data_IF_503818578449
#
_entry.id   IF_503818578449
#
_cell.length_a   1.000
_cell.length_b   1.000
_cell.length_c   1.000
_cell.angle_alpha   90.00
_cell.angle_beta   90.00
_cell.angle_gamma   90.00
#
_symmetry.space_group_name_H-M   'P 1'
#
loop_
_entity.id
_entity.type
_entity.pdbx_description
1 polymer ?
#
# COMPACT_ATOMS: atom_id res chain seq x y z
N UNK A 1 -12.14 31.51 37.95
CA UNK A 1 -11.80 31.11 36.77
C UNK A 1 -10.82 30.29 36.80
N UNK A 2 -11.06 29.04 37.05
CA UNK A 2 -10.06 28.04 36.58
C UNK A 2 -10.82 26.56 37.06
N UNK A 3 -11.94 26.08 36.61
CA UNK A 3 -12.74 24.83 36.90
C UNK A 3 -12.87 23.80 35.49
N UNK A 4 -12.16 22.86 34.89
CA UNK A 4 -12.40 22.31 33.92
C UNK A 4 -11.26 21.07 33.53
N UNK A 5 -11.38 20.08 34.52
CA UNK A 5 -10.35 19.34 34.55
C UNK A 5 -10.61 18.46 33.03
N UNK A 6 -9.46 18.48 32.41
CA UNK A 6 -9.22 17.86 31.31
C UNK A 6 -9.68 15.99 31.26
N UNK A 7 -10.76 15.17 30.48
CA UNK A 7 -11.16 14.46 31.42
C UNK A 7 -9.73 13.12 30.69
N UNK A 8 -9.56 12.29 31.90
CA UNK A 8 -7.93 11.16 31.83
C UNK A 8 -8.65 9.86 31.76
N UNK A 9 -9.85 9.99 31.05
CA UNK A 9 -10.36 9.07 30.90
C UNK A 9 -10.24 8.33 29.27
N UNK A 10 -9.35 8.92 28.18
CA UNK A 10 -9.06 8.31 27.37
C UNK A 10 -7.28 7.47 27.32
N UNK A 11 -7.59 6.20 27.85
CA UNK A 11 -6.24 5.19 28.12
C UNK A 11 -4.63 5.92 27.80
N UNK A 12 -4.00 6.80 28.66
CA UNK A 12 -3.11 7.21 28.10
C UNK A 12 -1.35 7.08 28.59
N UNK A 13 -1.48 5.56 28.84
CA UNK A 13 -0.17 5.24 29.18
C UNK A 13 0.07 4.30 27.80
N UNK A 14 0.90 4.15 27.43
CA UNK A 14 1.28 2.90 26.31
C UNK A 14 1.39 1.72 27.40
N UNK A 15 1.71 0.47 26.81
CA UNK A 15 1.46 -1.24 28.23
C UNK A 15 2.72 -1.22 28.45
N UNK A 16 3.29 -1.44 29.88
CA UNK A 16 4.06 -1.32 30.50
C UNK A 16 5.51 -2.42 29.95
N UNK A 17 4.99 -3.44 29.28
CA UNK A 17 5.77 -4.56 28.88
C UNK A 17 6.11 -3.99 27.54
N UNK A 18 5.48 -3.03 26.33
CA UNK A 18 5.80 -2.45 25.45
C UNK A 18 6.76 -1.31 25.66
N UNK A 19 6.63 -0.92 26.49
CA UNK A 19 7.52 -0.12 26.98
C UNK A 19 9.08 -0.58 27.58
N UNK A 20 9.08 -1.43 28.01
CA UNK A 20 10.28 -2.20 28.50
C UNK A 20 10.89 -2.58 26.95
N UNK A 21 10.10 -3.39 26.21
CA UNK A 21 10.59 -3.92 25.10
C UNK A 21 10.76 -2.48 24.23
N UNK A 22 10.55 -1.50 23.89
CA UNK A 22 10.95 -0.30 23.11
C UNK A 22 12.26 0.93 23.75
N UNK A 23 12.77 0.44 24.70
CA UNK A 23 13.41 0.34 25.79
C UNK A 23 15.11 -0.65 24.95
N UNK A 24 14.81 -1.87 24.89
CA UNK A 24 15.23 -2.94 24.42
C UNK A 24 15.70 -2.69 22.75
N UNK A 25 14.76 -2.59 21.84
CA UNK A 25 15.00 -1.81 21.13
C UNK A 25 15.53 -0.29 20.56
N UNK A 26 15.24 0.28 21.70
CA UNK A 26 16.39 1.43 20.98
C UNK A 26 17.69 1.49 21.72
N UNK A 27 17.95 0.83 22.37
CA UNK A 27 19.41 0.03 22.92
C UNK A 27 20.16 -1.13 21.90
N UNK A 28 19.29 -1.30 20.56
CA UNK A 28 19.61 -2.26 19.34
C UNK A 28 21.03 -1.21 18.62
N UNK A 29 21.63 -0.03 18.77
CA UNK A 29 22.31 0.98 18.15
C UNK A 29 21.81 1.79 17.66
N UNK A 30 22.43 2.82 16.52
CA UNK A 30 22.17 3.54 15.65
C UNK A 30 21.22 3.25 14.88
N UNK A 31 20.13 3.98 14.48
CA UNK A 31 19.17 3.70 13.36
C UNK A 31 18.61 2.22 13.61
N UNK A 32 18.65 1.47 15.02
CA UNK A 32 18.22 0.02 15.17
C UNK A 32 19.06 -1.25 14.72
N UNK A 33 20.37 -0.68 13.85
CA UNK A 33 21.72 -1.59 14.08
C UNK A 33 21.56 -2.52 12.57
N UNK A 34 22.18 -3.54 13.01
CA UNK A 34 22.08 -4.84 11.91
C UNK A 34 20.59 -5.05 11.52
N UNK A 35 19.85 -5.32 12.93
CA UNK A 35 18.29 -5.98 12.58
C UNK A 35 17.36 -4.90 12.24
N UNK A 36 17.44 -3.37 11.71
CA UNK A 36 16.87 -2.76 11.09
C UNK A 36 17.34 -2.57 9.44
N UNK A 37 18.74 -2.67 9.54
CA UNK A 37 19.25 -2.73 8.19
C UNK A 37 18.73 -4.13 7.48
N UNK A 38 18.76 -5.02 7.94
CA UNK A 38 18.17 -6.09 7.31
C UNK A 38 17.12 -6.02 6.69
N UNK A 39 16.09 -5.57 7.37
CA UNK A 39 14.71 -4.84 7.03
C UNK A 39 14.74 -4.15 5.72
N UNK A 40 15.25 -2.97 6.45
CA UNK A 40 14.99 -2.04 4.75
C UNK A 40 16.00 -2.40 3.95
N UNK A 41 16.60 -3.29 3.87
CA UNK A 41 17.06 -3.61 2.47
C UNK A 41 16.12 -4.87 2.35
N UNK A 42 15.06 -5.77 2.76
CA UNK A 42 13.80 -6.79 2.14
C UNK A 42 12.97 -5.59 1.34
N UNK A 43 12.85 -4.26 2.30
CA UNK A 43 11.72 -3.54 1.77
C UNK A 43 12.32 -2.90 0.50
N UNK A 44 13.24 -2.76 0.38
CA UNK A 44 13.94 -1.99 -0.64
C UNK A 44 13.71 -3.20 -2.14
N UNK A 45 13.93 -4.02 -2.14
CA UNK A 45 13.76 -5.72 -2.92
C UNK A 45 12.62 -5.35 -3.03
N UNK A 46 11.73 -5.27 -2.32
CA UNK A 46 10.67 -5.74 -2.68
C UNK A 46 9.45 -4.56 -3.36
N UNK A 47 10.43 -3.09 -2.88
CA UNK A 47 9.62 -1.99 -3.53
C UNK A 47 9.98 -2.06 -5.30
N UNK A 48 11.18 -1.97 -5.13
CA UNK A 48 12.37 -2.59 -6.72
C UNK A 48 11.81 -3.18 -7.28
N UNK A 49 10.91 -4.24 -7.02
CA UNK A 49 10.69 -5.26 -7.70
C UNK A 49 9.20 -4.80 -8.05
N UNK A 50 7.67 -4.05 -7.29
CA UNK A 50 7.04 -4.03 -7.49
C UNK A 50 6.64 -2.44 -8.47
N UNK A 51 7.76 -1.63 -7.93
CA UNK A 51 7.83 -0.34 -9.13
C UNK A 51 8.36 -1.10 -10.33
N UNK A 52 9.09 -1.95 -10.73
CA UNK A 52 9.26 -2.38 -12.03
C UNK A 52 7.87 -3.10 -12.59
N UNK A 53 7.46 -3.62 -11.87
CA UNK A 53 6.45 -4.25 -12.54
C UNK A 53 4.86 -3.60 -12.92
N UNK A 54 4.65 -2.79 -12.19
CA UNK A 54 3.69 -1.50 -12.50
C UNK A 54 4.43 -0.54 -13.81
N UNK A 55 5.35 -0.22 -13.69
CA UNK A 55 5.86 0.53 -14.59
C UNK A 55 5.83 -0.24 -16.35
N UNK A 56 6.04 -1.34 -15.91
CA UNK A 56 5.47 -1.92 -17.41
C UNK A 56 4.01 -2.55 -17.88
N UNK A 57 3.42 -1.94 -16.82
CA UNK A 57 1.75 -1.76 -17.33
C UNK A 57 1.05 -0.67 -17.93
N UNK A 58 0.49 -0.57 -19.07
CA UNK A 58 0.02 0.27 -19.97
C UNK A 58 -0.78 1.14 -19.05
N UNK A 59 -0.56 2.72 -19.31
CA UNK A 59 -1.08 3.59 -18.73
C UNK A 59 -1.01 3.62 -17.55
N UNK A 60 -0.59 3.22 -16.11
CA UNK A 60 -0.34 2.97 -15.22
C UNK A 60 1.38 3.86 -14.57
N UNK A 61 0.60 5.40 -14.24
CA UNK A 61 1.75 5.93 -13.81
C UNK A 61 2.00 5.84 -12.40
N UNK A 62 3.28 5.30 -11.71
CA UNK A 62 4.12 5.31 -10.33
C UNK A 62 5.41 6.27 -10.26
N UNK A 63 4.93 7.19 -9.14
CA UNK A 63 6.13 7.81 -8.38
C UNK A 63 6.82 6.71 -7.71
N UNK A 64 8.34 7.23 -7.74
CA UNK A 64 9.00 6.08 -6.96
C UNK A 64 9.50 6.71 -6.07
N UNK A 65 9.21 5.77 -4.64
CA UNK A 65 9.00 6.14 -3.36
C UNK A 65 10.37 6.33 -3.10
N UNK A 66 10.58 7.46 -2.27
CA UNK A 66 11.84 7.24 -1.33
C UNK A 66 12.06 6.66 -0.38
N UNK A 67 10.86 6.15 0.20
CA UNK A 67 10.75 5.84 1.61
C UNK A 67 9.15 5.07 2.11
N UNK A 68 9.11 4.95 3.28
CA UNK A 68 8.02 3.70 3.90
C UNK A 68 7.90 2.53 3.13
N UNK A 69 6.65 2.18 3.42
CA UNK A 69 6.46 0.93 3.05
C UNK A 69 5.05 0.37 2.24
N UNK A 70 4.99 1.59 1.50
CA UNK A 70 3.91 1.69 0.46
C UNK A 70 4.23 2.55 -1.31
N UNK A 71 3.10 2.15 -1.59
CA UNK A 71 3.21 2.84 -3.49
C UNK A 71 2.00 3.37 -3.43
N UNK A 72 1.83 4.35 -4.03
CA UNK A 72 0.65 5.30 -4.86
C UNK A 72 0.68 5.07 -6.24
N UNK A 73 -0.19 4.36 -6.26
CA UNK A 73 0.00 3.40 -8.06
C UNK A 73 -1.20 4.47 -8.78
N UNK A 74 -1.17 5.20 -9.81
CA UNK A 74 -2.31 5.78 -10.38
C UNK A 74 -2.79 5.21 -11.80
N UNK A 75 -4.02 4.80 -11.09
CA UNK A 75 -4.85 3.86 -12.25
C UNK A 75 -6.51 4.81 -12.92
N UNK A 76 -6.38 6.34 -12.38
CA UNK A 76 -7.45 6.83 -13.09
C UNK A 76 -7.14 6.96 -14.66
N UNK A 77 -6.02 6.02 -15.54
CA UNK A 77 -6.60 6.29 -17.26
C UNK A 77 -7.55 4.91 -17.21
N UNK A 78 -7.78 4.29 -16.44
CA UNK A 78 -8.55 2.98 -16.59
C UNK A 78 -10.05 3.39 -15.98
N UNK A 79 -10.47 4.84 -15.92
CA UNK A 79 -11.58 5.00 -15.18
C UNK A 79 -12.72 5.37 -16.48
N UNK A 80 -14.17 4.20 -16.17
CA UNK A 80 -14.89 4.57 -17.58
C UNK A 80 -14.51 3.05 -18.42
N UNK A 81 -13.76 2.50 -17.80
CA UNK A 81 -13.53 1.03 -18.37
C UNK A 81 -15.08 0.09 -17.79
N UNK A 82 -15.59 -0.22 -18.97
CA UNK A 82 -16.97 -1.33 -18.46
C UNK A 82 -16.44 -2.90 -18.84
N UNK A 83 -16.72 -4.15 -17.25
CA UNK A 83 -15.80 -4.90 -16.81
C UNK A 83 -17.03 -5.96 -17.23
N UNK A 84 -17.04 -6.80 -17.35
CA UNK A 84 -18.14 -7.82 -18.14
C UNK A 84 -17.88 -8.27 -16.36
N UNK A 85 -19.63 -8.79 -16.06
CA UNK A 85 -19.92 -9.57 -14.59
C UNK A 85 -19.02 -8.19 -13.46
N UNK A 86 -18.83 -7.23 -13.72
CA UNK A 86 -18.93 -6.43 -12.42
C UNK A 86 -19.29 -5.30 -12.74
N UNK A 87 -19.30 -4.84 -13.63
CA UNK A 87 -19.85 -3.37 -14.11
C UNK A 87 -18.76 -2.14 -14.57
N UNK A 88 -19.37 -1.07 -14.59
CA UNK A 88 -17.93 0.53 -14.43
C UNK A 88 -17.02 0.61 -13.70
N UNK A 89 -16.31 1.08 -13.98
CA UNK A 89 -14.91 1.39 -13.26
C UNK A 89 -15.07 3.08 -13.00
N UNK A 90 -15.60 3.36 -12.11
CA UNK A 90 -15.97 4.92 -11.70
C UNK A 90 -14.66 5.64 -11.03
N UNK A 91 -14.19 4.94 -10.12
CA UNK A 91 -12.97 5.81 -9.14
C UNK A 91 -12.20 4.87 -8.51
N UNK A 92 -11.50 5.02 -7.65
CA UNK A 92 -10.40 4.09 -6.94
C UNK A 92 -11.26 3.55 -6.08
N UNK A 93 -12.23 3.59 -5.72
CA UNK A 93 -13.09 2.45 -4.70
C UNK A 93 -13.64 1.52 -5.51
N UNK A 94 -14.54 1.82 -6.49
CA UNK A 94 -14.93 0.65 -7.50
C UNK A 94 -14.23 -0.02 -8.09
N UNK A 95 -12.45 0.17 -7.89
CA UNK A 95 -11.43 -0.09 -8.50
C UNK A 95 -10.71 -1.17 -7.45
N UNK A 96 -10.76 -0.57 -6.46
CA UNK A 96 -10.21 -1.82 -5.65
C UNK A 96 -11.15 -2.85 -5.13
N UNK A 97 -12.56 -2.46 -5.19
CA UNK A 97 -13.31 -3.70 -4.86
C UNK A 97 -13.19 -4.60 -6.31
N UNK A 98 -13.10 -4.35 -7.46
CA UNK A 98 -12.73 -4.89 -8.63
C UNK A 98 -11.47 -5.86 -8.54
N UNK A 99 -10.52 -5.40 -7.84
CA UNK A 99 -8.97 -5.80 -7.82
C UNK A 99 -9.43 -7.16 -6.43
N UNK A 100 -10.24 -6.74 -5.42
CA UNK A 100 -10.49 -7.46 -4.76
C UNK A 100 -11.17 -8.79 -5.01
N UNK A 101 -11.72 -8.66 -6.05
CA UNK A 101 -12.92 -9.44 -6.46
C UNK A 101 -12.44 -10.60 -7.49
N UNK A 102 -11.56 -9.51 -8.43
CA UNK A 102 -11.04 -10.45 -9.09
C UNK A 102 -9.59 -11.33 -8.93
N UNK A 103 -8.81 -10.54 -8.37
CA UNK A 103 -7.07 -10.62 -7.90
C UNK A 103 -6.70 -11.10 -6.59
N UNK A 104 -8.05 -11.31 -5.53
CA UNK A 104 -8.35 -10.93 -4.06
C UNK A 104 -7.31 -10.50 -3.59
N UNK A 105 -6.76 -9.23 -3.86
CA UNK A 105 -5.65 -7.97 -3.46
C UNK A 105 -7.02 -7.23 -2.84
N UNK A 106 -6.14 -6.84 -1.31
CA UNK A 106 -6.80 -5.72 -0.79
C UNK A 106 -6.39 -4.26 -0.92
N UNK A 107 -7.04 -3.41 -1.11
CA UNK A 107 -6.22 -1.91 -1.29
C UNK A 107 -6.92 -0.59 -1.04
N UNK A 108 -6.37 0.40 -0.44
CA UNK A 108 -7.14 1.51 -0.14
C UNK A 108 -7.15 2.78 -1.55
N UNK A 109 -7.89 3.31 -1.63
CA UNK A 109 -8.53 4.54 -2.74
C UNK A 109 -8.06 5.85 -2.41
N UNK A 110 -7.57 6.24 -3.04
CA UNK A 110 -7.17 7.62 -2.37
C UNK A 110 -7.41 8.64 -4.08
N UNK A 111 -8.94 8.88 -4.55
CA UNK A 111 -9.62 9.45 -5.88
C UNK A 111 -8.69 8.99 -7.03
N UNK A 112 -7.23 9.12 -7.68
CA UNK A 112 -7.31 8.64 -8.36
C UNK A 112 -5.71 7.44 -8.50
N UNK A 113 -5.46 7.27 -7.29
CA UNK A 113 -4.54 6.44 -6.61
C UNK A 113 -4.83 5.12 -5.83
N UNK A 114 -4.02 4.23 -5.57
CA UNK A 114 -4.37 3.37 -4.95
C UNK A 114 -3.40 3.09 -4.12
N UNK A 115 -3.14 2.50 -2.64
CA UNK A 115 -2.16 2.73 -1.71
C UNK A 115 -2.13 1.16 -1.85
N UNK A 116 -0.35 0.94 -1.85
CA UNK A 116 -0.30 -0.44 -2.05
C UNK A 116 0.34 -0.77 -1.00
N UNK A 117 0.82 -1.79 0.09
CA UNK A 117 1.67 -1.87 1.51
C UNK A 117 2.08 -3.17 0.32
N UNK A 118 3.85 -3.19 0.56
CA UNK A 118 4.59 -4.21 0.35
C UNK A 118 5.41 -4.33 1.83
N UNK A 119 4.47 -4.59 3.01
CA UNK A 119 5.01 -5.39 4.13
C UNK A 119 4.41 -6.82 4.32
N UNK A 120 4.69 -7.52 2.73
CA UNK A 120 4.47 -9.21 2.76
C UNK A 120 5.70 -9.60 2.58
N UNK A 121 5.49 -11.01 2.40
CA UNK A 121 6.71 -11.95 2.05
C UNK A 121 6.76 -11.49 0.07
N UNK A 122 8.03 -11.52 -0.42
CA UNK A 122 8.39 -11.38 -1.54
C UNK A 122 7.30 -11.85 -2.53
N UNK A 123 7.40 -13.14 -1.94
CA UNK A 123 6.35 -14.53 -2.77
C UNK A 123 4.78 -13.72 -3.07
N UNK A 124 4.55 -13.52 -1.93
CA UNK A 124 2.96 -13.53 -1.96
C UNK A 124 2.79 -11.59 -2.51
N UNK A 125 3.96 -11.11 -2.67
CA UNK A 125 3.87 -10.07 -3.53
C UNK A 125 4.24 -10.54 -4.83
N UNK A 126 4.36 -11.35 -5.61
CA UNK A 126 5.06 -11.98 -7.08
C UNK A 126 3.48 -12.48 -7.17
N UNK A 127 2.80 -13.44 -6.25
CA UNK A 127 1.71 -14.08 -6.91
C UNK A 127 0.56 -12.35 -6.76
N UNK A 128 0.48 -11.66 -5.87
CA UNK A 128 -0.27 -10.47 -5.88
C UNK A 128 -0.30 -9.27 -7.02
N UNK A 129 0.95 -9.24 -7.53
CA UNK A 129 1.19 -8.24 -9.07
C UNK A 129 1.17 -9.36 -9.99
N UNK A 130 1.08 -10.76 -10.37
CA UNK A 130 0.76 -11.53 -11.15
C UNK A 130 -1.19 -11.36 -10.95
N UNK A 131 -1.67 -11.50 -10.55
CA UNK A 131 -3.40 -11.42 -10.15
C UNK A 131 -3.61 -9.81 -10.47
N UNK A 132 -2.94 -9.18 -10.43
CA UNK A 132 -3.43 -7.72 -10.29
C UNK A 132 -2.92 -7.40 -12.24
N UNK A 133 -2.11 -7.78 -12.76
CA UNK A 133 -1.77 -7.95 -13.79
C UNK A 133 -2.71 -8.39 -14.94
N UNK A 134 -3.14 -9.51 -14.23
CA UNK A 134 -4.49 -9.95 -15.27
C UNK A 134 -5.62 -9.53 -15.17
N UNK A 135 -6.00 -8.78 -13.94
CA UNK A 135 -7.20 -8.31 -13.62
C UNK A 135 -7.02 -7.17 -14.48
N UNK A 136 -6.39 -6.04 -15.12
CA UNK A 136 -5.84 -5.00 -15.18
C UNK A 136 -6.06 -4.93 -16.84
N UNK A 137 -5.16 -6.28 -17.48
CA UNK A 137 -6.02 -6.68 -18.87
C UNK A 137 -7.36 -6.87 -19.18
N UNK A 138 -7.75 -7.12 -18.24
CA UNK A 138 -9.36 -6.83 -18.60
C UNK A 138 -9.95 -5.33 -18.75
N UNK A 139 -9.17 -4.78 -18.22
CA UNK A 139 -9.41 -2.82 -18.22
C UNK A 139 -9.05 -2.46 -19.49
N UNK A 140 -9.90 -1.18 -20.35
CA UNK A 140 -9.67 -1.08 -21.38
C UNK A 140 -9.24 0.84 -20.76
N UNK A 141 -8.00 1.16 -21.20
CA UNK A 141 -7.31 2.35 -21.14
C UNK A 141 -8.67 3.58 -21.88
N UNK A 142 -8.80 3.97 -21.19
CA UNK A 142 -9.55 5.48 -21.30
C UNK A 142 -8.40 6.48 -21.76
N UNK A 143 -8.33 6.41 -23.44
CA UNK A 143 -7.92 7.51 -24.18
C UNK A 143 -8.85 8.41 -24.25
N UNK A 144 -8.28 9.58 -23.46
CA UNK A 144 -8.11 10.74 -23.11
C UNK A 144 -7.82 11.22 -24.58
N UNK A 145 -8.74 11.61 -25.83
CA UNK A 145 -8.39 12.78 -26.61
C UNK A 145 -8.00 13.84 -26.46
#
# INVERSE_FOLDING_TARGET
MWKDPKPVHLRSGANSISQKAGLAALNLGYAGGEAVSTMVKAFQERRDYLVKNFKELPSVKIPEPQGAFYLFVDFSAYYGSEVEGFGTIKNSESLCIFLLEKAQVTHLGDDKCIRISYAASLTTLQTAMARTKEAVALLKPCVAA
#
